data_IF_966247034859
#
_entry.id   IF_966247034859
#
_cell.length_a   1.000
_cell.length_b   1.000
_cell.length_c   1.000
_cell.angle_alpha   90.00
_cell.angle_beta   90.00
_cell.angle_gamma   90.00
#
_symmetry.space_group_name_H-M   'P 1'
#
loop_
_entity.id
_entity.type
_entity.pdbx_description
1 polymer ?
#
# COMPACT_ATOMS: atom_id res chain seq x y z
N UNK A 1 -7.10 80.37 68.20
CA UNK A 1 -8.99 79.97 67.66
C UNK A 1 -8.86 79.71 66.21
N UNK A 2 -9.41 78.37 65.55
CA UNK A 2 -9.60 78.55 64.12
C UNK A 2 -8.25 77.88 63.19
N UNK A 3 -8.67 77.20 61.96
CA UNK A 3 -9.55 76.22 61.47
C UNK A 3 -9.10 75.44 60.76
N UNK A 4 -9.80 74.24 60.13
CA UNK A 4 -9.45 73.10 58.93
C UNK A 4 -8.77 72.13 59.60
N UNK A 5 -9.21 70.54 58.69
CA UNK A 5 -10.06 70.39 58.24
C UNK A 5 -10.70 69.02 58.22
N UNK A 6 -12.26 68.74 57.98
CA UNK A 6 -12.59 67.38 58.19
C UNK A 6 -12.37 66.45 56.90
N UNK A 7 -11.71 65.62 57.04
CA UNK A 7 -11.51 64.16 55.85
C UNK A 7 -13.01 63.89 55.50
N UNK A 8 -13.18 64.01 54.29
CA UNK A 8 -14.59 63.27 53.94
C UNK A 8 -14.76 61.73 53.87
N UNK A 9 -15.56 61.62 54.06
CA UNK A 9 -15.58 60.35 54.51
C UNK A 9 -16.74 59.46 52.80
N UNK A 10 -15.70 59.65 52.05
CA UNK A 10 -15.80 58.72 50.24
C UNK A 10 -16.30 57.02 50.40
N UNK A 11 -15.75 57.02 51.26
CA UNK A 11 -15.18 54.78 50.97
C UNK A 11 -16.20 53.93 50.75
N UNK A 12 -17.70 54.77 50.88
CA UNK A 12 -18.74 53.47 50.85
C UNK A 12 -19.70 53.89 49.39
N UNK A 13 -19.28 54.61 48.66
CA UNK A 13 -19.97 55.53 47.41
C UNK A 13 -19.20 54.83 46.31
N UNK A 14 -17.78 54.73 46.19
CA UNK A 14 -17.00 53.94 45.23
C UNK A 14 -17.12 52.66 45.42
N UNK A 15 -16.94 51.88 46.51
CA UNK A 15 -17.36 50.29 46.64
C UNK A 15 -18.46 49.85 45.88
N UNK A 16 -19.57 50.54 46.32
CA UNK A 16 -20.75 50.53 45.76
C UNK A 16 -21.52 50.57 44.08
N UNK A 17 -20.09 51.60 43.71
CA UNK A 17 -20.06 51.79 42.22
C UNK A 17 -19.11 50.56 41.35
N UNK A 18 -18.25 50.20 42.21
CA UNK A 18 -17.60 49.04 41.79
C UNK A 18 -17.90 47.67 41.91
N UNK A 19 -18.78 47.26 43.04
CA UNK A 19 -19.62 46.44 42.89
C UNK A 19 -21.01 46.15 41.57
N UNK A 20 -21.55 46.95 41.23
CA UNK A 20 -22.62 47.48 40.44
C UNK A 20 -21.64 46.59 38.68
N UNK A 21 -20.50 47.39 38.71
CA UNK A 21 -19.68 47.49 37.28
C UNK A 21 -19.40 45.89 37.15
N UNK A 22 -18.72 45.22 38.20
CA UNK A 22 -18.73 43.50 39.11
C UNK A 22 -20.05 42.81 38.36
N UNK A 23 -20.98 43.54 38.76
CA UNK A 23 -22.58 42.47 38.36
C UNK A 23 -22.52 42.33 37.26
N UNK A 24 -22.82 43.90 36.23
CA UNK A 24 -22.72 44.41 34.71
C UNK A 24 -21.92 43.57 34.02
N UNK A 25 -20.38 43.70 34.52
CA UNK A 25 -19.79 42.20 33.97
C UNK A 25 -20.04 41.21 33.53
N UNK A 26 -20.36 40.86 34.99
CA UNK A 26 -20.87 39.54 35.33
C UNK A 26 -22.02 38.78 34.31
N UNK A 27 -23.31 39.66 34.27
CA UNK A 27 -24.30 39.28 33.32
C UNK A 27 -23.80 39.81 31.97
N UNK A 28 -22.78 40.26 31.42
CA UNK A 28 -22.24 40.52 30.03
C UNK A 28 -21.67 39.01 29.63
N UNK A 29 -21.24 38.97 30.73
CA UNK A 29 -20.46 37.80 30.62
C UNK A 29 -21.09 36.40 30.31
N UNK A 30 -22.65 36.77 31.13
CA UNK A 30 -23.40 35.15 30.68
C UNK A 30 -24.19 35.36 29.71
N UNK A 31 -24.75 36.20 29.26
CA UNK A 31 -25.06 36.92 27.60
C UNK A 31 -24.39 36.25 27.25
N UNK A 32 -22.80 36.51 26.61
CA UNK A 32 -21.91 36.31 25.92
C UNK A 32 -21.91 35.02 25.76
N UNK A 33 -21.92 34.53 26.73
CA UNK A 33 -21.80 32.80 27.17
C UNK A 33 -22.73 32.08 26.28
N UNK A 34 -24.69 32.29 26.88
CA UNK A 34 -25.63 32.01 25.81
C UNK A 34 -25.62 32.43 24.63
N UNK A 35 -25.29 33.59 23.73
CA UNK A 35 -25.01 33.70 22.62
C UNK A 35 -24.15 32.61 21.86
N UNK A 36 -22.31 32.69 22.37
CA UNK A 36 -21.54 31.66 21.76
C UNK A 36 -22.20 30.47 22.22
N UNK A 37 -23.01 30.28 23.00
CA UNK A 37 -23.66 28.49 22.86
C UNK A 37 -24.71 27.83 22.05
N UNK A 38 -25.54 29.27 21.83
CA UNK A 38 -26.40 29.50 20.86
C UNK A 38 -26.07 29.31 19.57
N UNK A 39 -24.88 29.52 19.16
CA UNK A 39 -23.83 29.55 17.32
C UNK A 39 -22.89 28.71 17.30
N UNK A 40 -22.61 28.33 18.20
CA UNK A 40 -21.67 26.75 18.33
C UNK A 40 -22.21 25.67 18.28
N UNK A 41 -23.92 25.61 18.17
CA UNK A 41 -24.48 24.25 18.02
C UNK A 41 -24.42 24.29 17.04
N UNK A 42 -23.50 23.02 16.60
CA UNK A 42 -23.24 22.14 15.46
C UNK A 42 -24.16 22.03 14.54
N UNK A 43 -24.25 22.92 13.42
CA UNK A 43 -25.13 22.35 11.66
C UNK A 43 -24.90 20.57 12.41
N UNK A 44 -26.10 19.88 12.47
CA UNK A 44 -25.05 18.36 12.51
C UNK A 44 -25.21 17.67 10.78
N UNK A 45 -25.28 18.80 10.19
CA UNK A 45 -24.84 17.98 8.64
C UNK A 45 -23.92 18.95 7.91
N UNK A 46 -22.68 18.91 8.45
CA UNK A 46 -21.56 19.25 7.24
C UNK A 46 -21.35 18.83 6.03
N UNK A 47 -22.64 18.20 5.17
CA UNK A 47 -22.41 17.84 3.93
C UNK A 47 -20.97 18.48 3.12
N UNK A 48 -19.95 17.59 2.76
CA UNK A 48 -19.33 17.68 1.99
C UNK A 48 -19.17 18.02 0.23
N UNK A 49 -19.60 19.25 -0.31
CA UNK A 49 -20.02 19.51 -1.39
C UNK A 49 -19.16 18.76 -2.27
N UNK A 50 -19.15 17.78 -2.36
CA UNK A 50 -18.59 17.10 -3.64
C UNK A 50 -18.68 17.57 -4.84
N UNK A 51 -17.99 18.22 -5.23
CA UNK A 51 -17.74 18.94 -6.59
C UNK A 51 -17.42 17.71 -7.59
N UNK A 52 -18.35 16.97 -8.11
CA UNK A 52 -18.29 15.78 -9.16
C UNK A 52 -17.88 16.74 -10.53
N UNK A 53 -16.46 17.36 -11.14
CA UNK A 53 -16.58 17.96 -11.63
C UNK A 53 -16.16 15.96 -12.88
N UNK A 54 -17.34 16.48 -13.78
CA UNK A 54 -17.36 15.34 -14.85
C UNK A 54 -16.40 15.67 -16.39
N UNK A 55 -15.51 15.45 -15.70
CA UNK A 55 -14.44 15.00 -16.71
C UNK A 55 -14.56 13.32 -16.80
N UNK A 56 -15.47 13.45 -17.57
CA UNK A 56 -16.01 12.19 -18.69
C UNK A 56 -14.59 12.09 -19.38
N UNK A 57 -13.46 11.69 -19.19
CA UNK A 57 -12.02 10.83 -20.11
C UNK A 57 -13.19 10.11 -20.88
N UNK A 58 -13.46 10.68 -22.10
CA UNK A 58 -13.38 9.63 -23.59
C UNK A 58 -12.71 9.19 -23.87
N UNK A 59 -12.02 7.92 -22.69
CA UNK A 59 -10.96 6.81 -23.14
C UNK A 59 -11.60 6.18 -23.93
N UNK A 60 -10.86 6.84 -25.68
CA UNK A 60 -11.09 5.89 -26.83
C UNK A 60 -10.40 4.26 -26.41
N UNK A 61 -10.92 3.79 -25.95
CA UNK A 61 -10.40 2.59 -25.93
C UNK A 61 -10.17 1.95 -27.57
N UNK A 62 -9.25 2.00 -28.14
CA UNK A 62 -9.00 1.32 -29.08
C UNK A 62 -9.47 -0.15 -29.44
N UNK A 63 -9.96 -0.61 -29.90
CA UNK A 63 -10.44 -2.39 -30.17
C UNK A 63 -9.16 -2.82 -30.01
N UNK A 64 -8.70 -2.98 -29.33
CA UNK A 64 -7.33 -4.40 -29.43
C UNK A 64 -8.14 -5.57 -29.85
N UNK A 65 -8.92 -5.73 -30.32
CA UNK A 65 -9.47 -7.43 -30.58
C UNK A 65 -8.92 -8.13 -31.57
N UNK A 66 -7.63 -6.93 -32.40
CA UNK A 66 -6.92 -6.88 -33.80
C UNK A 66 -6.08 -8.03 -33.26
N UNK A 67 -5.20 -7.35 -31.82
CA UNK A 67 -4.07 -8.28 -31.51
C UNK A 67 -4.25 -9.55 -30.99
N UNK A 68 -5.93 -9.87 -30.71
CA UNK A 68 -5.58 -11.55 -30.64
C UNK A 68 -4.81 -12.36 -31.94
N UNK A 69 -5.15 -11.79 -33.12
CA UNK A 69 -4.99 -12.54 -33.79
C UNK A 69 -3.15 -12.97 -34.17
N UNK A 70 -2.39 -12.55 -33.90
CA UNK A 70 -0.76 -12.38 -33.54
C UNK A 70 -0.75 -13.54 -31.90
N UNK A 71 -1.44 -13.58 -31.07
CA UNK A 71 -1.25 -14.01 -29.99
C UNK A 71 -1.86 -15.85 -30.54
N UNK A 72 -0.83 -16.86 -29.26
CA UNK A 72 -1.26 -18.09 -29.38
C UNK A 72 -2.45 -18.26 -29.12
N UNK A 73 -3.77 -18.96 -28.89
CA UNK A 73 -4.82 -19.24 -28.47
C UNK A 73 -4.92 -19.73 -27.07
N UNK A 74 -4.28 -18.89 -26.28
CA UNK A 74 -4.01 -18.96 -25.03
C UNK A 74 -5.51 -19.11 -24.41
N UNK A 75 -6.08 -19.92 -24.16
CA UNK A 75 -7.37 -20.98 -23.21
C UNK A 75 -7.41 -19.86 -21.99
N UNK A 76 -8.68 -18.95 -22.30
CA UNK A 76 -8.95 -17.90 -21.44
C UNK A 76 -9.50 -18.19 -20.43
N UNK A 77 -8.90 -19.27 -19.82
CA UNK A 77 -8.49 -19.61 -18.35
C UNK A 77 -7.63 -19.13 -17.86
N UNK A 78 -6.33 -18.36 -18.48
CA UNK A 78 -5.16 -17.96 -17.68
C UNK A 78 -5.89 -16.33 -17.12
N UNK A 79 -6.72 -16.50 -15.98
CA UNK A 79 -7.57 -15.26 -15.42
C UNK A 79 -6.29 -14.36 -15.54
N UNK A 80 -7.29 -13.04 -16.08
CA UNK A 80 -6.83 -12.11 -16.10
C UNK A 80 -6.61 -11.59 -14.38
N UNK A 81 -4.56 -11.84 -14.30
CA UNK A 81 -4.66 -10.82 -12.65
C UNK A 81 -5.15 -10.13 -12.57
N UNK A 82 -6.30 -10.08 -12.19
CA UNK A 82 -7.52 -8.70 -11.77
C UNK A 82 -6.63 -7.96 -11.64
N UNK A 83 -5.92 -6.51 -12.09
CA UNK A 83 -5.34 -5.56 -11.94
C UNK A 83 -5.67 -4.94 -10.71
N UNK A 84 -4.69 -5.59 -9.87
CA UNK A 84 -5.12 -5.52 -8.14
C UNK A 84 -3.91 -3.68 -8.17
N UNK A 85 -5.27 -2.88 -7.27
CA UNK A 85 -4.05 -1.83 -7.51
C UNK A 85 -3.48 -2.46 -6.59
N UNK A 86 -2.33 -1.70 -6.92
CA UNK A 86 -1.29 -2.35 -5.96
C UNK A 86 -0.90 -1.51 -5.51
N UNK A 87 -1.19 -1.32 -3.97
CA UNK A 87 -0.93 -0.07 -3.39
C UNK A 87 0.15 -0.39 -2.35
N UNK A 88 1.54 -0.25 -3.03
CA UNK A 88 2.50 -0.61 -2.46
C UNK A 88 2.53 0.42 -1.56
N UNK A 89 2.96 -0.13 0.05
CA UNK A 89 2.67 0.31 1.33
C UNK A 89 4.34 0.32 1.55
N UNK A 90 4.65 1.77 2.46
CA UNK A 90 6.07 2.01 2.62
C UNK A 90 7.34 0.84 2.89
N UNK A 91 6.04 -0.14 3.73
CA UNK A 91 7.25 -1.29 4.45
C UNK A 91 7.27 -2.39 2.91
N UNK A 92 6.17 -2.33 2.25
CA UNK A 92 6.45 -3.58 1.14
C UNK A 92 7.34 -2.83 0.10
N UNK A 93 7.38 -1.56 -0.26
CA UNK A 93 8.28 -1.11 -1.31
C UNK A 93 9.94 -1.33 -0.31
N UNK A 94 9.89 -1.12 0.85
CA UNK A 94 11.18 -1.82 1.46
C UNK A 94 11.76 -3.12 1.04
N UNK A 95 10.90 -4.12 1.59
CA UNK A 95 11.08 -5.56 1.28
C UNK A 95 11.27 -6.15 -0.08
N UNK A 96 10.50 -5.27 -1.30
CA UNK A 96 10.31 -5.61 -2.68
C UNK A 96 12.23 -5.09 -2.92
N UNK A 97 12.75 -3.47 -2.59
CA UNK A 97 13.59 -3.33 -2.46
C UNK A 97 15.31 -3.81 -2.18
N UNK A 98 14.73 -4.72 -0.63
CA UNK A 98 15.66 -5.55 -0.27
C UNK A 98 15.62 -6.71 -1.18
N UNK A 99 14.80 -7.21 -1.94
CA UNK A 99 14.95 -8.83 -2.48
C UNK A 99 15.59 -8.88 -3.98
N UNK A 100 15.34 -7.38 -4.08
CA UNK A 100 15.79 -6.91 -5.90
C UNK A 100 17.17 -6.65 -5.65
N UNK A 101 17.59 -5.91 -4.38
CA UNK A 101 18.87 -5.84 -4.30
C UNK A 101 19.77 -6.77 -3.78
N UNK A 102 19.58 -7.89 -3.11
CA UNK A 102 20.10 -9.31 -3.35
C UNK A 102 20.25 -10.30 -4.99
N UNK A 103 18.96 -10.38 -5.15
CA UNK A 103 19.11 -10.83 -6.71
C UNK A 103 19.69 -9.97 -7.63
N UNK A 104 19.86 -8.49 -7.64
CA UNK A 104 21.08 -7.97 -8.21
C UNK A 104 22.33 -8.02 -8.28
N UNK A 105 22.59 -8.19 -6.62
CA UNK A 105 24.16 -8.28 -6.41
C UNK A 105 24.34 -10.10 -6.45
N UNK A 106 23.73 -10.87 -6.59
CA UNK A 106 23.73 -11.85 -7.02
C UNK A 106 24.45 -12.42 -8.47
N UNK A 107 23.71 -11.62 -9.39
CA UNK A 107 24.18 -11.56 -10.53
C UNK A 107 25.08 -10.94 -11.21
N UNK A 108 25.38 -9.69 -10.21
CA UNK A 108 26.75 -8.97 -10.45
C UNK A 108 27.67 -9.71 -10.14
N UNK A 109 27.84 -10.68 -9.09
CA UNK A 109 28.67 -11.70 -8.88
C UNK A 109 28.89 -12.82 -9.32
N UNK A 110 28.14 -13.10 -10.43
CA UNK A 110 28.18 -14.12 -11.33
C UNK A 110 29.25 -14.15 -12.20
N UNK A 111 30.20 -15.09 -11.87
CA UNK A 111 31.32 -15.66 -12.85
C UNK A 111 31.34 -15.38 -14.65
N UNK A 112 30.13 -15.79 -14.68
CA UNK A 112 29.84 -15.88 -16.17
C UNK A 112 29.14 -14.35 -16.78
N UNK A 113 28.57 -13.33 -15.99
CA UNK A 113 27.85 -12.57 -16.05
C UNK A 113 28.91 -11.44 -16.05
N UNK A 114 29.98 -11.60 -15.25
CA UNK A 114 31.67 -10.69 -15.26
C UNK A 114 32.66 -11.14 -16.21
N UNK A 115 32.32 -12.13 -16.85
CA UNK A 115 33.25 -12.11 -18.15
C UNK A 115 32.60 -11.32 -19.50
N UNK A 116 31.21 -12.23 -19.70
CA UNK A 116 30.31 -11.71 -20.82
C UNK A 116 28.82 -11.18 -20.22
N UNK A 117 28.47 -10.16 -20.05
CA UNK A 117 27.21 -9.83 -19.51
C UNK A 117 25.96 -9.96 -20.84
N UNK A 118 26.66 -9.98 -21.89
CA UNK A 118 25.62 -10.12 -23.11
C UNK A 118 25.09 -11.85 -23.24
N UNK A 119 26.51 -12.11 -23.50
CA UNK A 119 26.09 -14.12 -24.02
C UNK A 119 25.41 -14.71 -21.91
N UNK A 120 25.82 -14.16 -20.90
CA UNK A 120 24.96 -14.75 -19.47
C UNK A 120 23.27 -14.22 -20.03
N UNK A 121 23.88 -13.14 -20.05
CA UNK A 121 22.11 -12.72 -20.57
C UNK A 121 21.23 -13.44 -21.69
N UNK A 122 22.01 -13.91 -22.62
CA UNK A 122 21.35 -15.19 -23.99
C UNK A 122 21.23 -16.19 -23.34
N UNK A 123 22.26 -16.75 -22.25
CA UNK A 123 22.07 -18.31 -21.68
C UNK A 123 20.61 -18.28 -20.84
N UNK A 124 20.37 -16.88 -20.04
CA UNK A 124 19.63 -16.75 -19.10
C UNK A 124 18.20 -17.12 -19.14
N UNK A 125 18.18 -16.11 -20.94
CA UNK A 125 16.83 -16.35 -21.37
C UNK A 125 16.51 -17.57 -21.91
N UNK A 126 17.46 -18.05 -22.76
CA UNK A 126 16.79 -19.68 -23.02
C UNK A 126 16.94 -20.46 -22.45
N UNK A 127 17.28 -20.47 -20.96
CA UNK A 127 17.09 -21.14 -19.83
C UNK A 127 15.62 -21.07 -19.16
N UNK A 128 15.24 -19.56 -19.29
CA UNK A 128 13.90 -19.57 -18.37
C UNK A 128 13.13 -19.15 -19.32
N UNK A 129 13.00 -19.40 -20.61
CA UNK A 129 11.68 -19.38 -21.80
C UNK A 129 11.13 -20.80 -21.29
N UNK A 130 10.05 -20.69 -20.99
CA UNK A 130 8.97 -22.08 -21.12
C UNK A 130 9.50 -23.02 -22.37
N UNK A 131 9.22 -24.26 -22.80
CA UNK A 131 9.83 -24.89 -23.93
C UNK A 131 8.51 -24.27 -24.69
N UNK A 132 8.92 -23.93 -25.78
CA UNK A 132 8.50 -23.53 -26.80
C UNK A 132 7.36 -24.66 -27.31
N UNK A 133 6.48 -24.70 -27.80
CA UNK A 133 5.66 -25.92 -27.87
C UNK A 133 6.28 -26.06 -29.21
N UNK A 134 7.26 -27.10 -29.34
CA UNK A 134 7.65 -28.16 -30.22
C UNK A 134 7.11 -29.02 -30.63
N UNK A 135 6.48 -29.01 -31.73
CA UNK A 135 5.88 -30.09 -32.55
C UNK A 135 6.60 -30.99 -32.01
N UNK A 136 6.45 -32.24 -31.42
CA UNK A 136 7.35 -33.26 -31.63
C UNK A 136 8.21 -33.99 -32.41
N UNK A 137 9.21 -33.39 -33.01
CA UNK A 137 9.99 -34.03 -33.88
C UNK A 137 10.03 -35.33 -33.11
N UNK A 138 9.39 -36.61 -34.06
CA UNK A 138 9.25 -37.82 -33.70
C UNK A 138 10.86 -38.47 -33.88
N UNK A 139 12.22 -38.20 -33.02
CA UNK A 139 13.19 -38.42 -32.63
C UNK A 139 12.66 -40.03 -32.16
N UNK A 140 12.67 -40.83 -32.91
CA UNK A 140 12.41 -42.75 -32.53
C UNK A 140 13.67 -42.94 -31.71
N UNK A 141 13.49 -43.01 -30.49
CA UNK A 141 14.41 -44.18 -29.85
C UNK A 141 13.42 -45.20 -29.03
N UNK A 142 14.02 -46.61 -29.20
CA UNK A 142 13.02 -47.89 -29.35
C UNK A 142 12.77 -47.78 -27.96
N UNK A 143 11.39 -48.32 -27.48
CA UNK A 143 10.75 -49.00 -26.56
C UNK A 143 11.91 -50.43 -26.13
N UNK A 144 12.96 -50.26 -25.22
CA UNK A 144 13.41 -51.56 -24.56
C UNK A 144 12.49 -51.73 -23.34
N UNK A 145 11.37 -52.42 -23.20
CA UNK A 145 10.59 -52.67 -22.09
C UNK A 145 11.27 -54.53 -21.82
N UNK A 146 12.16 -54.24 -20.66
CA UNK A 146 12.05 -55.48 -19.69
C UNK A 146 11.85 -55.49 -18.28
N UNK A 147 11.04 -56.03 -18.52
CA UNK A 147 10.17 -56.80 -17.24
C UNK A 147 11.07 -57.93 -16.43
N UNK A 148 11.03 -57.82 -15.06
CA UNK A 148 11.28 -58.94 -13.87
C UNK A 148 13.00 -59.00 -13.87
N UNK A 149 13.52 -59.41 -12.85
CA UNK A 149 12.41 -59.85 -11.43
C UNK A 149 12.98 -59.14 -10.32
N UNK A 150 12.19 -59.13 -9.24
CA UNK A 150 12.29 -58.87 -7.99
C UNK A 150 12.98 -59.88 -7.05
N UNK A 151 14.48 -60.59 -6.71
CA UNK A 151 14.76 -61.24 -5.69
C UNK A 151 15.03 -60.63 -4.47
N UNK A 152 14.09 -60.79 -3.46
CA UNK A 152 14.11 -60.82 -2.22
C UNK A 152 14.91 -61.80 -2.42
N UNK A 153 16.71 -61.90 -1.64
CA UNK A 153 16.88 -62.65 -0.46
C UNK A 153 17.03 -62.28 1.21
N UNK A 154 16.47 -62.51 1.98
CA UNK A 154 16.19 -62.95 3.35
C UNK A 154 17.68 -63.33 3.64
N UNK A 155 18.55 -62.56 4.82
CA UNK A 155 19.10 -63.48 5.84
C UNK A 155 20.48 -64.28 5.75
N UNK A 156 21.69 -64.10 5.99
CA UNK A 156 22.70 -65.13 6.92
C UNK A 156 23.53 -63.49 7.27
N UNK A 157 23.42 -64.18 8.78
CA UNK A 157 24.37 -63.44 9.67
C UNK A 157 25.61 -64.23 10.09
N UNK A 158 26.46 -63.58 9.86
CA UNK A 158 27.97 -64.00 10.43
C UNK A 158 29.17 -62.76 10.68
N UNK A 159 28.52 -62.18 12.06
CA UNK A 159 29.84 -62.10 12.38
C UNK A 159 31.65 -62.45 12.95
N UNK A 160 32.60 -61.74 12.98
CA UNK A 160 33.72 -61.99 13.49
C UNK A 160 35.08 -62.13 12.52
N UNK A 161 36.19 -61.14 12.96
CA UNK A 161 36.54 -60.38 13.53
C UNK A 161 37.07 -58.78 13.15
#
# INVERSE_FOLDING_TARGET
MGLTGLRPSSGRKEKSKSSKTKLEKKLHFFEKVKDSAGSLNAKKSIGKKTKLRSRKKKLKAYDLSSLSEFLPDLDASQKQTKGTNFKLNSKSRLKLVQKESVQLKAVLNHPTFQADPIAAIHQYLERTQPPADQEKQAGKTKKAKKKGAKKKSSGSEAMVI
#
